data_IF_996283527431
#
_entry.id   IF_996283527431
#
_cell.length_a   1.000
_cell.length_b   1.000
_cell.length_c   1.000
_cell.angle_alpha   90.00
_cell.angle_beta   90.00
_cell.angle_gamma   90.00
#
_symmetry.space_group_name_H-M   'P 1'
#
loop_
_entity.id
_entity.type
_entity.pdbx_description
1 polymer ?
#
# COMPACT_ATOMS: atom_id res chain seq x y z
N UNK A 1 18.01 -12.20 19.40
CA UNK A 1 17.28 -13.11 18.61
C UNK A 1 15.75 -13.72 18.68
N UNK A 2 15.11 -12.80 18.15
CA UNK A 2 13.30 -13.78 18.42
C UNK A 2 13.37 -14.86 17.25
N UNK A 3 13.24 -15.57 17.85
CA UNK A 3 13.04 -17.00 16.83
C UNK A 3 11.30 -16.66 16.69
N UNK A 4 11.22 -16.16 16.22
CA UNK A 4 9.47 -16.31 15.00
C UNK A 4 9.36 -17.89 14.87
N UNK A 5 8.50 -18.45 15.63
CA UNK A 5 7.91 -20.27 14.91
C UNK A 5 6.55 -19.45 14.57
N UNK A 6 6.16 -20.41 13.81
CA UNK A 6 5.05 -20.46 12.84
C UNK A 6 3.54 -20.02 13.83
N UNK A 7 3.67 -19.99 15.42
CA UNK A 7 2.40 -20.04 16.16
C UNK A 7 1.76 -19.36 17.43
N UNK A 8 2.44 -18.21 17.21
CA UNK A 8 2.22 -16.80 18.17
C UNK A 8 1.96 -15.57 17.41
N UNK A 9 0.51 -14.97 17.30
CA UNK A 9 -0.38 -14.35 16.84
C UNK A 9 0.69 -12.53 17.15
N UNK A 10 0.70 -11.96 16.23
CA UNK A 10 1.67 -11.00 16.84
C UNK A 10 1.16 -9.47 17.39
N UNK A 11 1.05 -8.39 18.28
CA UNK A 11 0.99 -7.05 18.82
C UNK A 11 1.34 -6.23 17.81
N UNK A 12 0.13 -5.83 16.96
CA UNK A 12 0.41 -4.71 15.66
C UNK A 12 -0.31 -3.36 16.34
N UNK A 13 0.45 -2.39 16.52
CA UNK A 13 0.35 -0.90 17.03
C UNK A 13 0.21 -0.31 15.61
N UNK A 14 -0.89 0.66 15.25
CA UNK A 14 -1.05 1.76 14.97
C UNK A 14 -1.28 3.31 14.84
N UNK A 15 -0.15 3.67 15.09
CA UNK A 15 -0.37 5.36 15.39
C UNK A 15 -0.53 6.01 13.77
N UNK A 16 -2.03 6.42 14.05
CA UNK A 16 -3.08 6.68 13.00
C UNK A 16 -3.97 5.65 12.18
N UNK A 17 -5.48 5.71 13.01
CA UNK A 17 -6.57 4.41 12.38
C UNK A 17 -6.92 5.13 11.03
N UNK A 18 -6.52 5.78 10.33
CA UNK A 18 -7.64 6.49 9.00
C UNK A 18 -7.69 4.71 8.13
N UNK A 19 -8.64 5.13 6.96
CA UNK A 19 -8.48 4.04 6.29
C UNK A 19 -7.41 3.10 5.63
N UNK A 20 -5.99 3.56 5.62
CA UNK A 20 -5.35 2.54 5.14
C UNK A 20 -4.71 1.80 5.78
N UNK A 21 -4.81 1.89 7.44
CA UNK A 21 -4.80 1.30 9.06
C UNK A 21 -5.59 0.10 9.38
N UNK A 22 -7.32 1.08 8.62
CA UNK A 22 -8.21 -0.12 8.75
C UNK A 22 -7.85 -1.38 7.81
N UNK A 23 -7.94 -1.21 6.67
CA UNK A 23 -7.09 -2.00 5.41
C UNK A 23 -6.11 -2.79 5.79
N UNK A 24 -4.83 -2.48 6.34
CA UNK A 24 -4.04 -2.71 6.92
C UNK A 24 -4.02 -4.22 7.68
N UNK A 25 -4.96 -3.31 8.79
CA UNK A 25 -5.18 -4.36 9.89
C UNK A 25 -6.33 -5.69 9.45
N UNK A 26 -7.24 -5.37 8.85
CA UNK A 26 -8.05 -6.06 8.49
C UNK A 26 -7.70 -7.50 7.75
N UNK A 27 -6.49 -7.07 6.82
CA UNK A 27 -5.65 -8.14 5.67
C UNK A 27 -5.22 -8.76 6.43
N UNK A 28 -4.28 -8.58 8.17
CA UNK A 28 -3.25 -8.45 8.52
C UNK A 28 -3.89 -9.81 9.44
N UNK A 29 -5.38 -9.30 10.15
CA UNK A 29 -6.18 -10.43 10.95
C UNK A 29 -6.63 -11.74 9.15
N UNK A 30 -7.09 -11.26 8.42
CA UNK A 30 -7.92 -12.19 7.27
C UNK A 30 -6.44 -13.23 7.21
N UNK A 31 -5.79 -12.75 7.19
CA UNK A 31 -4.35 -13.88 7.08
C UNK A 31 -3.52 -14.53 8.07
N UNK A 32 -4.21 -14.45 9.39
CA UNK A 32 -4.32 -14.87 10.60
C UNK A 32 -2.45 -14.78 11.04
N UNK A 33 -2.15 -13.50 10.60
CA UNK A 33 -0.84 -12.84 11.02
C UNK A 33 -0.97 -12.05 12.00
N UNK A 34 -2.03 -11.52 12.83
CA UNK A 34 -2.46 -10.94 14.53
C UNK A 34 -3.92 -11.33 14.50
N UNK A 35 -4.57 -11.34 15.84
CA UNK A 35 -5.63 -11.63 16.45
C UNK A 35 -6.80 -10.16 16.13
N UNK A 36 -7.90 -9.83 15.85
CA UNK A 36 -8.47 -8.62 16.30
C UNK A 36 -7.89 -8.21 17.60
N UNK A 37 -7.69 -8.74 18.84
CA UNK A 37 -7.68 -8.40 20.23
C UNK A 37 -6.09 -7.80 20.55
N UNK A 38 -4.99 -8.68 19.35
CA UNK A 38 -3.74 -7.58 19.47
C UNK A 38 -3.68 -6.59 18.70
N UNK A 39 -4.76 -6.13 18.04
CA UNK A 39 -4.45 -4.85 17.25
C UNK A 39 -4.79 -3.75 17.86
N UNK A 40 -4.07 -2.68 17.92
CA UNK A 40 -4.23 -0.96 18.92
C UNK A 40 -3.97 -0.25 18.10
N UNK A 41 -4.93 0.70 17.85
CA UNK A 41 -4.74 2.10 16.64
C UNK A 41 -4.81 3.30 17.53
N UNK A 42 -4.57 4.40 17.59
CA UNK A 42 -4.65 5.60 17.90
C UNK A 42 -5.37 6.34 16.64
N UNK A 43 -6.27 6.96 16.94
CA UNK A 43 -7.17 7.79 15.99
C UNK A 43 -7.34 9.37 16.79
N UNK A 44 -7.42 10.06 15.50
CA UNK A 44 -7.47 11.63 16.17
C UNK A 44 -9.11 11.71 16.66
N UNK A 45 -8.95 12.13 17.90
CA UNK A 45 -10.37 12.49 18.37
C UNK A 45 -11.63 12.60 17.73
N UNK A 46 -11.53 13.71 16.45
CA UNK A 46 -12.46 14.05 15.57
C UNK A 46 -12.50 13.13 14.60
N UNK A 47 -11.88 11.76 14.67
CA UNK A 47 -11.91 10.69 13.36
C UNK A 47 -12.84 9.88 14.24
N UNK A 48 -14.08 9.83 14.81
CA UNK A 48 -14.96 8.72 15.39
C UNK A 48 -15.32 7.75 14.73
N UNK A 49 -15.35 7.62 13.28
CA UNK A 49 -15.73 6.74 12.46
C UNK A 49 -14.86 5.54 12.34
N UNK A 50 -13.31 6.25 12.30
CA UNK A 50 -12.44 5.32 12.23
C UNK A 50 -12.30 4.45 13.46
N UNK A 51 -11.79 5.03 14.62
CA UNK A 51 -12.09 4.66 16.02
C UNK A 51 -13.38 3.35 16.31
N UNK A 52 -14.36 3.24 15.80
CA UNK A 52 -15.88 2.67 16.27
C UNK A 52 -15.38 1.60 14.48
N UNK A 53 -15.16 1.91 13.91
CA UNK A 53 -14.43 0.74 12.72
C UNK A 53 -13.53 -0.52 13.28
N UNK A 54 -12.39 -0.06 14.00
CA UNK A 54 -11.45 -0.49 14.62
C UNK A 54 -11.45 -1.39 15.57
N UNK A 55 -13.19 -0.63 16.56
CA UNK A 55 -13.88 -1.62 17.45
C UNK A 55 -14.68 -2.69 17.13
N UNK A 56 -15.38 -2.14 15.53
CA UNK A 56 -16.25 -2.87 14.82
C UNK A 56 -14.77 -4.63 14.24
N UNK A 57 -13.89 -4.48 14.43
CA UNK A 57 -13.14 -5.38 13.96
C UNK A 57 -12.36 -6.18 14.85
N UNK A 58 -13.03 -5.75 15.91
CA UNK A 58 -12.88 -6.46 17.69
C UNK A 58 -10.85 -5.80 18.16
N UNK A 59 -10.44 -5.05 17.42
CA UNK A 59 -9.59 -4.24 17.64
C UNK A 59 -9.46 -2.78 19.22
N UNK A 60 -8.38 -2.70 19.86
CA UNK A 60 -8.41 -1.97 20.07
C UNK A 60 -8.36 -0.50 19.77
N UNK A 61 -8.79 0.36 20.15
CA UNK A 61 -9.09 1.88 19.47
C UNK A 61 -9.51 3.01 20.47
N UNK A 62 -7.90 3.87 20.45
CA UNK A 62 -7.12 5.16 21.42
C UNK A 62 -7.34 6.14 20.29
N UNK A 63 -7.03 7.25 21.75
CA UNK A 63 -6.83 8.68 21.27
C UNK A 63 -5.39 8.91 21.64
N UNK A 64 -4.98 8.62 21.87
CA UNK A 64 -3.22 8.61 22.73
C UNK A 64 -2.54 7.38 22.00
N UNK A 65 -0.90 8.42 21.71
CA UNK A 65 0.12 7.51 21.12
C UNK A 65 0.80 6.30 21.31
N UNK A 66 0.91 6.84 23.24
CA UNK A 66 2.21 5.85 23.97
C UNK A 66 1.43 4.54 23.91
N UNK A 67 0.34 4.35 24.74
CA UNK A 67 -0.33 2.92 24.67
C UNK A 67 -0.16 1.99 23.31
N UNK A 68 0.00 2.86 22.46
CA UNK A 68 -0.33 2.11 21.05
C UNK A 68 1.36 1.51 21.09
N UNK A 69 2.25 2.15 21.73
CA UNK A 69 3.84 1.95 21.37
C UNK A 69 3.82 0.71 22.43
N UNK A 70 3.41 0.94 23.95
CA UNK A 70 3.71 0.06 24.90
C UNK A 70 3.14 -1.60 24.75
N UNK A 71 1.88 -1.25 24.15
CA UNK A 71 1.18 -2.36 23.85
C UNK A 71 1.04 -3.40 22.69
N UNK A 72 2.18 -3.10 21.90
CA UNK A 72 2.69 -3.24 20.81
C UNK A 72 4.07 -4.20 20.64
N UNK A 73 4.44 -4.74 19.56
CA UNK A 73 5.73 -5.17 18.61
C UNK A 73 6.10 -4.74 17.96
N UNK A 74 5.42 -4.28 16.86
CA UNK A 74 5.68 -3.44 15.72
C UNK A 74 4.54 -2.45 15.61
N UNK A 75 5.36 -1.28 15.28
CA UNK A 75 4.31 -0.04 15.16
C UNK A 75 3.97 0.47 13.59
N UNK A 76 3.40 0.55 13.37
CA UNK A 76 2.58 1.01 12.08
C UNK A 76 2.49 2.70 11.96
N UNK A 77 3.26 3.26 11.42
CA UNK A 77 3.13 4.87 11.55
C UNK A 77 2.47 5.29 10.17
N UNK A 78 0.97 5.60 10.73
CA UNK A 78 -0.14 5.92 9.25
C UNK A 78 -0.81 6.72 9.76
N UNK A 79 0.07 8.05 9.95
CA UNK A 79 -0.46 9.45 9.97
C UNK A 79 -0.54 10.38 8.71
N UNK A 80 -0.90 11.41 8.46
CA UNK A 80 -0.53 11.89 7.34
C UNK A 80 0.66 12.79 7.58
N UNK A 81 1.52 13.02 6.31
CA UNK A 81 2.98 12.97 6.46
C UNK A 81 3.39 14.35 7.37
N UNK A 82 2.82 15.41 7.47
CA UNK A 82 3.25 16.44 8.74
C UNK A 82 2.58 16.31 9.97
N UNK A 83 1.98 15.07 10.78
CA UNK A 83 2.02 15.02 11.50
C UNK A 83 2.96 14.04 12.27
N UNK A 84 3.76 12.96 11.10
CA UNK A 84 4.51 11.88 11.48
C UNK A 84 5.79 12.37 12.49
N UNK A 85 6.48 13.40 12.22
CA UNK A 85 7.39 14.06 13.20
C UNK A 85 6.43 14.84 14.71
N UNK A 86 5.15 15.10 14.90
CA UNK A 86 4.73 15.52 16.25
C UNK A 86 4.56 14.08 16.62
N UNK A 87 4.30 13.15 16.11
CA UNK A 87 3.53 12.13 16.75
C UNK A 87 4.68 11.43 17.25
N UNK A 88 6.12 11.33 16.63
CA UNK A 88 7.00 10.23 16.76
C UNK A 88 7.77 10.89 17.88
N UNK A 89 7.52 12.35 18.13
CA UNK A 89 7.97 13.44 19.34
C UNK A 89 7.24 13.10 20.96
N UNK A 90 6.36 12.48 20.30
CA UNK A 90 5.30 12.18 21.86
C UNK A 90 5.59 11.09 22.25
N UNK A 91 6.18 9.84 21.74
CA UNK A 91 6.65 8.40 22.17
C UNK A 91 8.06 7.94 22.12
N UNK A 92 9.14 9.19 21.79
CA UNK A 92 10.14 9.40 21.63
C UNK A 92 11.12 8.60 22.81
N UNK A 93 10.42 9.17 23.79
CA UNK A 93 11.52 9.43 25.04
C UNK A 93 10.82 8.03 26.05
N UNK A 94 9.78 6.85 25.39
CA UNK A 94 9.21 6.10 25.94
C UNK A 94 10.58 4.71 25.77
N UNK A 95 10.90 4.28 27.14
CA UNK A 95 11.96 3.05 27.13
C UNK A 95 11.27 1.84 26.12
N UNK A 96 9.80 1.67 25.77
CA UNK A 96 9.61 0.27 24.69
C UNK A 96 10.15 1.17 23.77
N UNK A 97 10.29 2.21 22.90
CA UNK A 97 10.77 2.61 21.55
C UNK A 97 12.06 2.44 21.28
N UNK A 98 12.69 1.99 22.18
CA UNK A 98 14.07 1.72 22.09
C UNK A 98 14.33 0.91 20.87
N UNK A 99 14.25 -0.21 20.74
CA UNK A 99 14.00 -1.74 20.48
C UNK A 99 13.37 -1.90 19.23
N UNK A 100 12.35 -0.80 19.32
CA UNK A 100 10.63 -1.22 18.45
C UNK A 100 11.27 -1.16 16.80
N UNK A 101 10.21 -2.13 16.08
CA UNK A 101 10.17 -2.16 14.54
C UNK A 101 9.30 -1.16 14.83
N UNK A 102 9.47 0.13 13.87
CA UNK A 102 8.60 1.06 13.25
C UNK A 102 8.23 1.26 11.74
N UNK A 103 7.35 0.67 11.51
CA UNK A 103 6.99 0.41 9.98
C UNK A 103 6.20 1.92 9.77
N UNK A 104 7.32 2.70 8.62
CA UNK A 104 5.98 3.88 8.49
C UNK A 104 5.71 3.69 6.86
N UNK A 105 4.05 4.31 6.64
CA UNK A 105 3.71 4.58 5.50
C UNK A 105 3.57 5.89 5.19
N UNK A 106 3.96 6.87 5.90
CA UNK A 106 3.67 7.82 5.02
C UNK A 106 4.40 8.21 3.96
N UNK A 107 3.95 8.25 2.76
CA UNK A 107 4.68 10.00 1.67
C UNK A 107 5.11 10.65 1.93
N UNK A 108 6.61 11.05 1.13
CA UNK A 108 7.47 12.02 1.09
C UNK A 108 8.07 11.97 2.71
N UNK A 109 8.09 11.44 3.65
CA UNK A 109 9.06 10.72 4.76
C UNK A 109 10.16 10.32 4.85
N UNK A 110 11.34 10.71 4.94
CA UNK A 110 12.82 9.65 4.88
C UNK A 110 12.94 8.68 5.41
N UNK A 111 13.51 7.73 5.86
CA UNK A 111 14.27 7.07 6.98
C UNK A 111 14.79 7.88 7.73
N UNK A 112 16.07 8.74 7.01
CA UNK A 112 16.57 10.06 7.75
C UNK A 112 15.78 10.61 8.91
N UNK A 113 14.82 11.32 7.99
CA UNK A 113 13.73 12.21 9.10
C UNK A 113 13.28 11.27 10.39
N UNK A 114 12.89 10.09 10.03
CA UNK A 114 12.41 8.87 11.22
C UNK A 114 13.06 9.28 12.01
N UNK A 115 14.69 8.06 11.78
CA UNK A 115 15.84 7.82 12.78
C UNK A 115 16.33 9.39 13.43
N UNK A 116 15.87 10.48 13.12
CA UNK A 116 16.37 11.44 13.47
C UNK A 116 15.51 12.43 14.79
N UNK A 117 14.26 11.58 14.74
CA UNK A 117 13.46 11.33 15.68
C UNK A 117 13.48 10.79 17.21
N UNK A 118 13.37 9.30 16.89
CA UNK A 118 13.04 8.59 17.24
C UNK A 118 14.59 7.49 18.25
N UNK A 119 14.55 6.56 18.95
CA UNK A 119 15.87 6.63 19.07
C UNK A 119 16.81 5.93 18.26
N UNK A 120 18.19 6.18 18.80
CA UNK A 120 19.14 5.86 18.10
C UNK A 120 18.93 4.04 17.82
N UNK A 121 18.53 3.16 18.57
CA UNK A 121 18.34 1.95 18.60
C UNK A 121 17.25 1.52 17.74
N UNK A 122 16.34 2.18 17.23
CA UNK A 122 15.02 1.81 16.93
C UNK A 122 15.30 1.36 15.71
N UNK A 123 14.46 0.30 15.32
CA UNK A 123 13.87 0.02 14.13
C UNK A 123 13.37 0.39 12.63
N UNK A 124 13.66 0.95 12.20
CA UNK A 124 12.59 1.71 10.89
C UNK A 124 12.43 0.89 9.59
N UNK A 125 11.46 0.77 9.09
CA UNK A 125 11.39 0.37 8.01
C UNK A 125 10.48 1.04 7.39
N UNK A 126 10.14 1.91 6.14
CA UNK A 126 9.63 2.66 5.17
C UNK A 126 9.05 2.06 3.95
N UNK A 127 7.81 1.91 3.98
CA UNK A 127 7.48 1.18 3.24
C UNK A 127 6.16 2.24 2.49
N UNK A 128 6.35 2.14 0.99
CA UNK A 128 4.94 2.36 0.09
C UNK A 128 4.00 1.72 -0.35
N UNK A 129 2.75 1.36 0.66
CA UNK A 129 1.91 0.85 -0.40
C UNK A 129 0.94 1.80 -1.34
N UNK A 130 -0.40 1.27 -1.60
CA UNK A 130 -1.01 2.14 -2.03
C UNK A 130 -2.75 1.75 -2.10
N UNK A 131 -3.30 2.42 -2.40
CA UNK A 131 -5.14 2.22 -1.79
C UNK A 131 -5.53 0.99 -2.19
N UNK A 132 -5.71 0.03 -3.42
CA UNK A 132 -5.44 -1.66 -3.62
C UNK A 132 -5.57 -2.26 -2.39
N UNK A 133 -4.92 -1.87 -1.54
CA UNK A 133 -4.36 -2.48 -0.42
C UNK A 133 -5.60 -2.83 0.43
N UNK A 134 -6.87 -1.94 0.39
CA UNK A 134 -8.28 -1.84 1.20
C UNK A 134 -9.07 -3.38 0.25
N UNK A 135 -8.81 -3.72 -0.87
CA UNK A 135 -9.43 -4.69 -1.59
C UNK A 135 -8.54 -6.26 -1.55
N UNK A 136 -7.19 -6.20 -0.96
CA UNK A 136 -5.95 -7.22 -1.15
C UNK A 136 -5.43 -7.40 -1.93
N UNK A 137 -5.11 -6.61 -2.85
CA UNK A 137 -4.74 -6.26 -4.26
C UNK A 137 -3.82 -5.45 -4.75
N UNK A 138 -3.40 -5.05 -3.12
CA UNK A 138 -1.61 -3.74 -3.22
C UNK A 138 -1.03 -4.16 -4.00
N UNK A 139 0.06 -3.15 -4.38
CA UNK A 139 1.23 -2.95 -4.91
C UNK A 139 2.24 -2.21 -3.74
N UNK A 140 3.07 -2.84 -2.75
CA UNK A 140 4.15 -1.91 -2.22
C UNK A 140 5.38 -2.31 -2.54
N UNK A 141 6.12 -1.25 -2.18
CA UNK A 141 7.96 -1.69 -1.66
C UNK A 141 8.18 -0.68 -0.04
N UNK A 142 9.01 -1.77 0.15
CA UNK A 142 10.26 -1.49 1.38
C UNK A 142 11.24 -1.13 1.18
N UNK A 143 12.03 -0.15 2.21
CA UNK A 143 13.43 0.25 2.59
C UNK A 143 13.54 0.13 3.82
N UNK A 144 14.81 -0.31 4.44
CA UNK A 144 15.29 -0.43 5.66
C UNK A 144 16.09 0.90 6.13
N UNK A 145 16.08 1.18 7.70
CA UNK A 145 16.75 1.91 7.60
C UNK A 145 17.79 1.64 8.37
N UNK A 146 18.99 1.95 9.10
CA UNK A 146 20.05 1.86 9.52
C UNK A 146 20.48 0.81 10.45
N UNK A 147 19.29 0.32 11.52
CA UNK A 147 19.19 -0.35 12.56
C UNK A 147 17.61 -1.63 11.96
N UNK A 148 17.32 -1.86 10.79
CA UNK A 148 16.30 -2.44 10.46
C UNK A 148 17.11 -3.65 9.86
N UNK A 149 16.98 -5.13 10.27
CA UNK A 149 17.28 -6.26 10.48
C UNK A 149 17.03 -6.97 9.03
N UNK A 150 17.77 -7.95 8.26
CA UNK A 150 16.52 -8.67 7.14
C UNK A 150 15.57 -9.34 7.60
N UNK A 151 15.55 -9.66 8.97
CA UNK A 151 14.56 -9.99 9.70
C UNK A 151 12.81 -9.34 10.09
N UNK A 152 13.63 -8.21 10.12
CA UNK A 152 12.47 -7.22 10.13
C UNK A 152 11.99 -6.85 8.77
N UNK A 153 12.84 -6.70 7.75
CA UNK A 153 12.51 -6.83 6.16
C UNK A 153 11.42 -8.31 5.61
N UNK A 154 11.75 -9.12 6.11
CA UNK A 154 11.19 -10.24 6.00
C UNK A 154 10.11 -10.37 6.61
N UNK A 155 9.50 -9.86 7.30
CA UNK A 155 8.16 -9.63 8.66
C UNK A 155 7.55 -8.54 7.80
N UNK A 156 8.31 -7.46 7.48
CA UNK A 156 7.21 -6.59 6.99
C UNK A 156 6.80 -6.76 5.30
N UNK A 157 7.32 -7.81 4.37
CA UNK A 157 7.18 -8.09 3.70
C UNK A 157 6.34 -8.56 3.67
N UNK A 158 6.18 -9.96 5.27
CA UNK A 158 4.96 -10.76 5.23
C UNK A 158 3.55 -10.49 5.37
N UNK A 159 3.69 -9.17 6.52
CA UNK A 159 2.50 -8.16 6.85
C UNK A 159 2.08 -7.68 5.06
N UNK A 160 3.01 -6.74 4.64
CA UNK A 160 2.30 -6.24 3.27
C UNK A 160 1.93 -7.21 2.17
N UNK A 161 2.47 -8.26 2.10
CA UNK A 161 1.59 -9.20 1.20
C UNK A 161 0.82 -10.01 1.30
N UNK A 162 0.45 -10.22 3.18
CA UNK A 162 -1.16 -10.18 3.40
C UNK A 162 -2.49 -9.39 2.40
N UNK A 163 -1.99 -8.55 1.60
CA UNK A 163 -3.01 -7.30 1.34
C UNK A 163 -2.76 -7.03 -0.22
N UNK A 164 -1.56 -7.78 -0.61
CA UNK A 164 -0.79 -7.34 -2.03
C UNK A 164 0.29 -7.91 -2.35
N UNK A 165 1.53 -7.41 -3.23
CA UNK A 165 2.30 -7.51 -3.22
C UNK A 165 3.92 -6.47 -2.73
N UNK A 166 4.68 -7.15 -1.90
CA UNK A 166 5.39 -6.28 -1.65
C UNK A 166 6.77 -6.49 -1.85
N UNK A 167 8.08 -5.44 -2.00
CA UNK A 167 9.23 -5.82 -2.93
C UNK A 167 9.92 -4.72 -1.94
N UNK A 168 11.17 -5.17 -1.87
CA UNK A 168 12.74 -4.68 -0.87
C UNK A 168 13.07 -3.55 -2.13
N UNK A 169 13.42 -2.35 -2.27
CA UNK A 169 14.15 -2.02 -3.00
C UNK A 169 15.02 -0.64 -2.47
N UNK A 170 15.88 -0.32 -3.32
CA UNK A 170 16.83 1.37 -2.23
C UNK A 170 15.51 2.26 -1.79
N UNK A 171 15.89 2.71 -1.00
CA UNK A 171 15.38 4.27 -0.42
C UNK A 171 15.00 5.65 -1.59
N UNK A 172 15.81 5.68 -2.64
CA UNK A 172 16.08 6.61 -3.42
C UNK A 172 14.83 5.99 -4.59
N UNK A 173 14.72 5.51 -4.65
CA UNK A 173 13.33 4.28 -6.01
C UNK A 173 12.28 4.58 -5.16
N UNK A 174 11.77 5.26 -3.88
CA UNK A 174 10.42 5.20 -3.31
C UNK A 174 9.70 6.07 -4.01
N UNK A 175 10.18 7.23 -4.70
CA UNK A 175 9.67 8.51 -5.38
C UNK A 175 9.18 7.81 -6.41
N UNK A 176 9.93 7.04 -7.45
CA UNK A 176 9.60 6.14 -8.48
C UNK A 176 8.32 5.28 -8.25
N UNK A 177 8.71 4.65 -7.26
CA UNK A 177 7.57 3.72 -6.51
C UNK A 177 6.02 4.63 -6.54
N UNK A 178 6.10 5.35 -5.78
CA UNK A 178 4.96 6.47 -5.54
C UNK A 178 4.63 6.77 -6.73
N UNK A 179 5.16 7.76 -7.82
CA UNK A 179 4.27 7.82 -8.80
C UNK A 179 4.08 6.51 -9.90
N UNK A 180 4.35 5.34 -9.59
CA UNK A 180 4.24 4.04 -10.65
C UNK A 180 2.92 3.39 -9.86
N UNK A 181 3.32 3.45 -8.74
CA UNK A 181 1.82 2.47 -7.76
C UNK A 181 1.25 3.21 -6.73
N UNK A 182 1.79 4.25 -6.52
CA UNK A 182 1.22 5.23 -5.88
C UNK A 182 -0.44 6.07 -6.38
N UNK A 183 0.73 6.79 -7.29
CA UNK A 183 -0.57 7.42 -8.13
C UNK A 183 -1.05 6.47 -9.05
N UNK A 184 -0.66 4.89 -9.64
CA UNK A 184 -0.92 4.33 -10.94
C UNK A 184 -2.80 3.83 -10.79
N UNK A 185 -3.30 3.75 -9.20
CA UNK A 185 -4.79 3.28 -9.51
C UNK A 185 -5.33 4.54 -10.31
N UNK A 186 -5.28 5.69 -9.84
CA UNK A 186 -5.69 7.04 -10.35
C UNK A 186 -5.72 6.55 -11.92
N UNK A 187 -4.50 6.59 -12.64
CA UNK A 187 -4.50 6.12 -14.04
C UNK A 187 -5.18 5.07 -14.48
N UNK A 188 -5.50 3.83 -13.89
CA UNK A 188 -5.99 2.98 -14.26
C UNK A 188 -7.66 3.50 -13.88
N UNK A 189 -7.92 4.08 -13.45
CA UNK A 189 -9.17 4.53 -12.56
C UNK A 189 -10.04 5.09 -14.47
N UNK A 190 -8.92 5.77 -14.64
CA UNK A 190 -9.29 6.66 -15.74
C UNK A 190 -9.24 5.76 -17.42
N UNK A 191 -8.27 5.26 -17.22
CA UNK A 191 -8.75 4.05 -18.44
C UNK A 191 -9.96 3.33 -18.16
N UNK A 192 -10.15 3.17 -17.25
CA UNK A 192 -11.97 1.75 -16.66
C UNK A 192 -12.93 3.20 -17.45
N UNK A 193 -12.39 4.45 -16.77
CA UNK A 193 -13.88 5.07 -17.20
C UNK A 193 -14.14 5.61 -18.67
N UNK A 194 -13.06 5.80 -19.38
CA UNK A 194 -12.40 5.82 -20.67
C UNK A 194 -13.22 4.68 -21.58
N UNK A 195 -12.98 3.22 -21.41
CA UNK A 195 -13.52 2.33 -21.34
C UNK A 195 -14.97 2.21 -21.81
N UNK A 196 -15.66 2.14 -20.42
CA UNK A 196 -16.81 2.13 -20.03
C UNK A 196 -17.68 3.34 -20.86
N UNK A 197 -17.38 5.04 -21.03
CA UNK A 197 -17.42 5.51 -22.07
C UNK A 197 -17.68 5.46 -23.53
N UNK A 198 -16.44 4.18 -23.54
CA UNK A 198 -16.61 3.65 -25.43
C UNK A 198 -17.67 2.98 -25.46
N UNK A 199 -17.55 2.12 -24.94
CA UNK A 199 -18.74 0.91 -24.93
C UNK A 199 -20.06 1.18 -24.61
N UNK A 200 -20.45 2.91 -23.81
CA UNK A 200 -21.89 3.28 -24.02
C UNK A 200 -22.14 3.92 -25.49
N UNK A 201 -20.98 4.43 -25.89
CA UNK A 201 -21.27 5.10 -27.39
C UNK A 201 -21.29 4.36 -28.32
N UNK A 202 -20.83 3.26 -27.79
CA UNK A 202 -20.95 1.64 -28.97
C UNK A 202 -22.32 1.44 -28.55
N UNK A 203 -23.27 1.69 -27.80
CA UNK A 203 -24.87 1.52 -27.24
C UNK A 203 -24.80 0.28 -26.05
N UNK A 204 -23.97 0.05 -25.21
CA UNK A 204 -24.43 -0.58 -24.42
C UNK A 204 -24.84 0.41 -23.13
N UNK A 205 -25.96 -0.48 -22.44
CA UNK A 205 -26.21 0.61 -21.10
C UNK A 205 -24.85 0.79 -20.01
N UNK A 206 -25.01 2.01 -19.14
CA UNK A 206 -23.97 2.41 -18.75
C UNK A 206 -23.20 1.34 -17.49
N UNK A 207 -24.10 0.96 -16.81
CA UNK A 207 -23.46 -0.33 -15.73
C UNK A 207 -23.33 -1.17 -16.29
N UNK A 208 -23.49 -2.14 -17.48
CA UNK A 208 -22.91 -3.48 -17.82
C UNK A 208 -21.72 -2.90 -18.28
N UNK A 209 -21.72 -1.90 -19.16
CA UNK A 209 -20.34 -1.01 -19.55
C UNK A 209 -19.11 -1.04 -18.66
N UNK A 210 -19.39 -0.16 -17.14
CA UNK A 210 -18.79 -0.28 -16.00
C UNK A 210 -18.14 -1.27 -15.72
N UNK A 211 -19.70 -2.27 -15.16
CA UNK A 211 -19.16 -3.72 -14.82
C UNK A 211 -18.06 -4.63 -16.11
N UNK A 212 -18.35 -4.49 -17.19
CA UNK A 212 -17.21 -4.91 -18.47
C UNK A 212 -16.01 -4.70 -18.31
N UNK A 213 -15.76 -2.91 -17.97
CA UNK A 213 -14.49 -2.58 -18.14
C UNK A 213 -13.86 -2.58 -16.55
N UNK A 214 -14.39 -2.38 -16.06
CA UNK A 214 -13.55 -3.45 -14.78
C UNK A 214 -12.91 -4.87 -14.75
N UNK A 215 -13.99 -4.87 -14.69
CA UNK A 215 -13.16 -7.29 -15.11
C UNK A 215 -12.32 -7.33 -16.19
N UNK A 216 -12.35 -6.16 -17.03
CA UNK A 216 -11.51 -6.37 -18.13
C UNK A 216 -10.07 -6.02 -18.19
N UNK A 217 -10.06 -5.03 -17.41
CA UNK A 217 -9.06 -4.32 -16.76
C UNK A 217 -8.65 -5.60 -15.32
N UNK A 218 -9.31 -5.96 -14.54
CA UNK A 218 -8.88 -7.15 -13.59
C UNK A 218 -8.23 -8.05 -14.08
N UNK A 219 -9.08 -8.58 -15.06
CA UNK A 219 -8.78 -10.07 -16.23
C UNK A 219 -7.28 -9.67 -16.79
N UNK A 220 -6.74 -8.59 -17.26
CA UNK A 220 -5.68 -8.66 -17.97
C UNK A 220 -4.43 -8.21 -17.15
N UNK A 221 -4.58 -7.71 -16.00
CA UNK A 221 -3.50 -7.45 -14.60
C UNK A 221 -3.45 -8.71 -14.37
N UNK A 222 -4.81 -10.10 -14.34
CA UNK A 222 -4.78 -11.29 -13.42
C UNK A 222 -3.67 -11.95 -14.82
N UNK A 223 -3.43 -12.02 -15.83
CA UNK A 223 -3.27 -12.72 -16.87
C UNK A 223 -1.88 -12.40 -16.63
N UNK A 224 -1.41 -11.53 -16.95
CA UNK A 224 0.29 -10.85 -16.76
C UNK A 224 0.76 -11.48 -15.61
N UNK A 225 0.10 -11.85 -14.10
CA UNK A 225 0.40 -12.67 -12.89
C UNK A 225 1.10 -13.98 -13.60
N UNK A 226 0.27 -14.27 -14.09
CA UNK A 226 0.62 -15.75 -14.84
C UNK A 226 2.14 -15.89 -15.30
N UNK A 227 2.46 -14.68 -15.75
CA UNK A 227 3.81 -14.95 -16.00
C UNK A 227 3.48 -14.17 -17.86
N UNK A 228 5.19 -14.04 -18.81
CA UNK A 228 4.91 -13.62 -20.01
C UNK A 228 4.81 -12.24 -20.09
N UNK A 229 5.19 -11.54 -21.40
CA UNK A 229 5.93 -10.26 -21.60
C UNK A 229 4.67 -9.90 -22.36
N UNK A 230 4.07 -8.08 -21.51
CA UNK A 230 2.83 -8.00 -21.78
C UNK A 230 2.48 -7.38 -23.38
N UNK A 231 3.64 -7.37 -24.38
CA UNK A 231 3.26 -8.15 -25.44
C UNK A 231 3.42 -8.82 -26.41
N UNK A 232 4.03 -10.40 -25.88
CA UNK A 232 3.02 -11.37 -26.18
C UNK A 232 1.46 -11.48 -25.73
N UNK A 233 0.70 -10.99 -24.44
CA UNK A 233 -0.10 -11.06 -23.90
C UNK A 233 -0.78 -10.08 -25.03
N UNK A 234 -0.29 -9.25 -25.39
CA UNK A 234 -0.92 -8.15 -26.40
C UNK A 234 -1.06 -8.92 -27.99
N UNK A 235 0.05 -9.91 -28.40
CA UNK A 235 -0.04 -10.22 -29.69
C UNK A 235 -1.08 -11.48 -29.50
N UNK A 236 -1.50 -12.48 -28.29
CA UNK A 236 -2.03 -12.97 -28.49
C UNK A 236 -3.87 -13.27 -28.44
N UNK A 237 -4.47 -11.89 -28.28
CA UNK A 237 -5.21 -11.63 -28.21
C UNK A 237 -6.12 -10.64 -29.62
N UNK A 238 -4.38 -10.45 -30.44
CA UNK A 238 -4.54 -9.36 -31.31
C UNK A 238 -4.73 -10.70 -32.55
N UNK A 239 -6.05 -10.74 -33.44
CA UNK A 239 -6.04 -10.93 -34.69
C UNK A 239 -6.05 -10.33 -35.62
N UNK A 240 -5.66 -10.60 -37.07
CA UNK A 240 -5.12 -10.30 -38.45
C UNK A 240 -6.39 -9.69 -38.53
N UNK A 241 -6.27 -8.38 -39.08
CA UNK A 241 -7.78 -7.37 -39.65
C UNK A 241 -9.29 -7.44 -38.57
N UNK A 242 -8.33 -8.02 -37.42
CA UNK A 242 -9.75 -7.89 -36.35
C UNK A 242 -9.93 -6.79 -34.97
N UNK A 243 -10.62 -6.50 -34.21
CA UNK A 243 -11.13 -5.32 -33.87
C UNK A 243 -10.42 -4.91 -32.93
N UNK A 244 -9.15 -5.91 -32.33
CA UNK A 244 -8.29 -5.78 -31.45
C UNK A 244 -7.09 -5.11 -32.17
N UNK A 245 -6.92 -5.56 -33.43
CA UNK A 245 -5.78 -4.54 -34.21
C UNK A 245 -5.92 -2.99 -34.58
N UNK A 246 -7.41 -2.76 -34.88
CA UNK A 246 -7.81 -1.49 -34.67
C UNK A 246 -7.77 -0.73 -33.41
N UNK A 247 -8.29 -1.23 -32.72
CA UNK A 247 -8.08 -0.85 -31.31
C UNK A 247 -6.74 -0.04 -30.88
N UNK A 248 -5.76 -1.40 -31.06
CA UNK A 248 -4.75 -0.65 -30.63
C UNK A 248 -3.55 0.02 -31.49
N UNK A 249 -3.61 -0.39 -32.89
CA UNK A 249 -4.03 1.24 -33.62
C UNK A 249 -3.69 2.43 -33.46
N UNK A 250 -5.34 3.01 -33.33
CA UNK A 250 -5.62 3.68 -32.80
C UNK A 250 -4.69 4.54 -31.09
N UNK A 251 -5.05 3.33 -30.26
CA UNK A 251 -4.38 3.78 -28.99
C UNK A 251 -2.72 4.27 -29.64
N UNK A 252 -1.95 3.80 -29.87
CA UNK A 252 -0.77 3.81 -30.75
C UNK A 252 -0.66 5.29 -31.44
N UNK A 253 -1.38 5.44 -32.09
CA UNK A 253 -1.73 7.09 -33.08
C UNK A 253 -2.01 8.27 -32.36
N UNK A 254 -2.66 7.91 -30.64
CA UNK A 254 -3.40 9.18 -30.18
C UNK A 254 -2.39 9.24 -28.55
N UNK A 255 -1.40 8.30 -28.42
CA UNK A 255 -0.33 8.95 -27.61
C UNK A 255 -0.47 7.61 -26.06
N UNK A 256 -0.86 6.31 -26.37
CA UNK A 256 -0.96 5.75 -25.46
C UNK A 256 0.55 5.74 -24.12
N UNK A 257 1.47 6.18 -25.40
CA UNK A 257 2.70 6.62 -24.94
C UNK A 257 3.24 7.81 -23.82
N UNK A 258 2.19 8.44 -23.77
CA UNK A 258 1.82 9.13 -22.56
C UNK A 258 1.87 9.09 -21.21
N UNK A 259 1.83 7.62 -21.02
CA UNK A 259 2.05 6.87 -19.93
C UNK A 259 3.05 7.24 -19.51
N UNK A 260 4.37 6.65 -20.24
CA UNK A 260 5.72 7.09 -19.95
C UNK A 260 6.03 8.21 -19.66
N UNK A 261 5.43 9.25 -20.37
CA UNK A 261 5.53 11.12 -19.87
C UNK A 261 5.61 11.52 -18.02
N UNK A 262 4.12 10.76 -18.19
CA UNK A 262 3.66 11.10 -16.62
C UNK A 262 4.56 10.93 -15.40
N UNK A 263 5.22 9.40 -15.71
CA UNK A 263 6.46 8.93 -14.39
C UNK A 263 7.48 9.74 -15.01
N UNK A 264 8.22 9.97 -15.71
CA UNK A 264 9.39 10.90 -16.07
C UNK A 264 9.24 12.14 -15.53
N UNK A 265 8.24 12.81 -15.41
CA UNK A 265 7.65 14.22 -14.95
C UNK A 265 7.71 14.57 -13.67
N UNK A 266 7.53 13.41 -13.05
CA UNK A 266 7.57 13.46 -11.13
C UNK A 266 8.86 13.17 -10.74
N UNK A 267 9.58 12.82 -11.29
CA UNK A 267 11.34 12.45 -11.25
C UNK A 267 12.19 13.43 -11.51
N UNK A 268 12.99 14.48 -10.50
CA UNK A 268 13.95 15.35 -11.26
C UNK A 268 15.02 14.30 -11.62
N UNK A 269 15.97 14.27 -12.51
CA UNK A 269 16.69 14.28 -13.29
C UNK A 269 18.18 13.89 -12.19
#
# INVERSE_FOLDING_TARGET
MIKLSLTEAMKIGFIGGGRLAFALANGFISAGLAKPDEITASCHPSDTVSAEAFKKLGATALFENKPVVERSEVVIVSVKPDVVVPALKEIKDLPEAKNKLFISVAMGISIASIEKVLPPEARVIRVMPNTPALVKEGAAALSRGSKATAEDAKLTNQLFSAVGTCDEVPEYQMDAVTALSGSGPAYVYMLIESLAEGGVRCGLPRDLALKLAGQTTLGAAAMLRTGGHPAVLKDNVTSPAGSTAEGTYHLEQHGIHLIYEILTTYIPH
#
